data_IF_869459379165
#
_entry.id   IF_869459379165
#
_cell.length_a   1.000
_cell.length_b   1.000
_cell.length_c   1.000
_cell.angle_alpha   90.00
_cell.angle_beta   90.00
_cell.angle_gamma   90.00
#
_symmetry.space_group_name_H-M   'P 1'
#
loop_
_entity.id
_entity.type
_entity.pdbx_description
1 polymer ?
#
# COMPACT_ATOMS: atom_id res chain seq x y z
N UNK A 1 2.42 -29.58 -33.93
CA UNK A 1 1.28 -29.60 -33.17
C UNK A 1 2.24 -29.01 -31.44
N UNK A 2 1.77 -28.22 -30.91
CA UNK A 2 2.21 -27.90 -29.76
C UNK A 2 1.49 -29.22 -28.59
N UNK A 3 1.83 -30.05 -28.19
CA UNK A 3 0.95 -30.42 -27.19
C UNK A 3 0.13 -29.85 -26.35
N UNK A 4 -1.50 -30.24 -26.08
CA UNK A 4 -2.06 -29.56 -25.48
C UNK A 4 -1.60 -30.14 -23.89
N UNK A 5 -0.69 -29.53 -23.14
CA UNK A 5 -0.75 -29.68 -21.55
C UNK A 5 -2.04 -29.48 -21.04
N UNK A 6 -2.77 -30.36 -20.59
CA UNK A 6 -3.97 -30.38 -19.60
C UNK A 6 -3.96 -30.08 -18.39
N UNK A 7 -3.73 -29.08 -18.01
CA UNK A 7 -3.53 -28.20 -16.75
C UNK A 7 -3.58 -29.61 -15.76
N UNK A 8 -3.38 -29.42 -14.68
CA UNK A 8 -3.01 -30.64 -13.53
C UNK A 8 -4.63 -30.24 -12.57
N UNK A 9 -5.11 -31.24 -12.43
CA UNK A 9 -6.28 -30.58 -11.62
C UNK A 9 -6.15 -30.70 -9.98
N UNK A 10 -5.03 -30.84 -9.94
CA UNK A 10 -4.58 -30.64 -8.22
C UNK A 10 -4.89 -29.06 -7.75
N UNK A 11 -4.56 -28.03 -8.78
CA UNK A 11 -4.72 -26.85 -7.81
C UNK A 11 -6.43 -26.63 -7.73
N UNK A 12 -7.17 -26.55 -8.61
CA UNK A 12 -8.68 -27.08 -8.38
C UNK A 12 -9.08 -27.48 -7.38
N UNK A 13 -8.73 -29.04 -7.30
CA UNK A 13 -9.11 -29.52 -6.01
C UNK A 13 -8.93 -29.02 -4.63
N UNK A 14 -7.72 -28.84 -4.68
CA UNK A 14 -7.30 -27.94 -3.29
C UNK A 14 -7.66 -26.92 -3.31
N UNK A 15 -8.31 -25.57 -3.99
CA UNK A 15 -9.06 -24.39 -4.05
C UNK A 15 -10.70 -25.09 -3.39
N UNK A 16 -10.92 -25.82 -3.91
CA UNK A 16 -12.35 -26.65 -3.84
C UNK A 16 -12.29 -27.49 -1.87
N UNK A 17 -11.38 -27.86 -1.99
CA UNK A 17 -11.31 -28.21 -0.69
C UNK A 17 -11.12 -27.25 0.61
N UNK A 18 -10.62 -26.26 0.27
CA UNK A 18 -10.04 -25.17 1.09
C UNK A 18 -11.77 -24.28 0.38
N UNK A 19 -12.25 -24.02 0.48
CA UNK A 19 -13.71 -23.72 0.11
C UNK A 19 -14.44 -24.43 0.86
N UNK A 20 -14.89 -25.92 1.09
CA UNK A 20 -15.54 -26.40 1.65
C UNK A 20 -15.26 -26.49 2.86
N UNK A 21 -14.03 -26.33 3.26
CA UNK A 21 -13.78 -26.64 5.14
C UNK A 21 -13.66 -25.08 5.37
N UNK A 22 -14.07 -23.96 4.56
CA UNK A 22 -14.05 -22.53 5.28
C UNK A 22 -15.84 -22.53 4.95
N UNK A 23 -16.63 -23.21 4.22
CA UNK A 23 -17.88 -23.21 4.10
C UNK A 23 -18.63 -24.05 6.16
N UNK A 24 -17.81 -25.39 5.60
CA UNK A 24 -18.31 -26.14 7.05
C UNK A 24 -18.04 -25.91 8.20
N UNK A 25 -16.41 -24.47 8.21
CA UNK A 25 -16.09 -23.92 9.64
C UNK A 25 -17.28 -22.81 9.90
N UNK A 26 -17.42 -21.95 9.06
CA UNK A 26 -18.85 -21.50 8.98
C UNK A 26 -20.08 -22.06 9.36
N UNK A 27 -20.31 -23.21 9.48
CA UNK A 27 -21.47 -23.58 9.44
C UNK A 27 -21.46 -24.21 11.27
N UNK A 28 -20.14 -25.05 11.04
CA UNK A 28 -20.13 -25.69 12.56
C UNK A 28 -19.76 -24.74 13.68
N UNK A 29 -19.80 -23.70 13.22
CA UNK A 29 -19.39 -22.46 14.32
C UNK A 29 -20.25 -21.51 14.66
N UNK A 30 -21.52 -21.61 13.54
CA UNK A 30 -22.80 -20.63 13.64
C UNK A 30 -22.22 -18.95 13.40
N UNK A 31 -20.65 -19.06 12.58
CA UNK A 31 -20.58 -17.63 12.40
C UNK A 31 -21.31 -16.33 11.50
N UNK A 32 -22.48 -17.33 11.05
CA UNK A 32 -23.74 -16.65 10.56
C UNK A 32 -24.35 -15.44 11.68
N UNK A 33 -24.28 -16.11 13.26
CA UNK A 33 -24.82 -15.25 13.95
C UNK A 33 -24.23 -14.27 14.72
N UNK A 34 -22.77 -14.16 14.00
CA UNK A 34 -21.41 -13.37 14.59
C UNK A 34 -21.51 -11.66 13.62
N UNK A 35 -22.77 -12.39 12.85
CA UNK A 35 -22.18 -10.95 11.11
C UNK A 35 -23.01 -9.95 11.57
N UNK A 36 -22.73 -9.28 11.62
CA UNK A 36 -23.07 -7.93 12.13
C UNK A 36 -24.19 -6.87 10.87
N UNK A 37 -25.18 -7.64 10.80
CA UNK A 37 -26.13 -7.40 9.71
C UNK A 37 -26.55 -5.72 9.25
N UNK A 38 -26.45 -4.75 10.50
CA UNK A 38 -26.71 -3.93 10.47
C UNK A 38 -25.42 -2.92 9.79
N UNK A 39 -24.39 -3.48 9.86
CA UNK A 39 -23.35 -2.83 9.34
C UNK A 39 -23.00 -3.45 7.68
N UNK A 40 -23.74 -4.46 7.36
CA UNK A 40 -23.91 -4.70 6.02
C UNK A 40 -25.17 -3.83 5.02
N UNK A 41 -25.78 -3.48 5.92
CA UNK A 41 -27.02 -2.74 5.22
C UNK A 41 -26.42 -0.96 5.59
N UNK A 42 -25.78 0.00 6.20
CA UNK A 42 -24.71 0.73 6.21
C UNK A 42 -23.53 0.51 5.01
N UNK A 43 -23.09 -0.28 4.81
CA UNK A 43 -22.76 -0.82 3.79
C UNK A 43 -23.16 -0.71 1.72
N UNK A 44 -24.15 -1.32 2.54
CA UNK A 44 -25.10 -1.35 0.83
C UNK A 44 -25.39 0.11 0.62
N UNK A 45 -26.11 0.94 1.75
CA UNK A 45 -26.47 2.27 1.26
C UNK A 45 -25.01 3.09 0.75
N UNK A 46 -24.00 3.12 1.54
CA UNK A 46 -22.80 3.51 0.97
C UNK A 46 -22.36 3.23 -0.47
N UNK A 47 -22.69 1.84 -0.80
CA UNK A 47 -22.46 1.31 -1.63
C UNK A 47 -23.49 2.21 -3.07
N UNK A 48 -24.64 1.88 -2.86
CA UNK A 48 -25.35 2.68 -3.03
C UNK A 48 -25.34 4.33 -3.99
N UNK A 49 -24.48 5.08 -2.65
CA UNK A 49 -24.57 6.66 -2.78
C UNK A 49 -23.32 7.02 -3.61
N UNK A 50 -22.26 5.59 -3.39
CA UNK A 50 -21.19 5.64 -4.59
C UNK A 50 -21.33 6.11 -5.72
N UNK A 51 -22.04 4.86 -6.21
CA UNK A 51 -22.56 4.58 -7.52
C UNK A 51 -23.52 5.30 -8.14
N UNK A 52 -24.12 6.38 -7.04
CA UNK A 52 -25.33 7.35 -7.76
C UNK A 52 -24.45 8.56 -7.75
N UNK A 53 -23.31 8.72 -6.95
CA UNK A 53 -22.26 9.53 -6.80
C UNK A 53 -21.29 10.08 -8.22
N UNK A 54 -20.70 8.44 -8.72
CA UNK A 54 -20.08 8.35 -9.94
C UNK A 54 -20.92 8.48 -11.39
N UNK A 55 -22.00 8.23 -11.28
CA UNK A 55 -23.28 8.70 -12.39
C UNK A 55 -23.22 9.97 -13.35
N UNK A 56 -22.84 10.67 -12.38
CA UNK A 56 -22.88 12.41 -13.43
C UNK A 56 -21.10 12.22 -14.17
N UNK A 57 -20.49 11.66 -13.06
CA UNK A 57 -19.02 11.49 -14.11
C UNK A 57 -19.09 10.80 -15.15
N UNK A 58 -19.75 9.66 -14.93
CA UNK A 58 -20.02 8.60 -16.29
C UNK A 58 -20.78 9.23 -17.41
N UNK A 59 -21.65 9.90 -16.90
CA UNK A 59 -22.89 10.86 -18.18
C UNK A 59 -22.33 11.73 -18.68
N UNK A 60 -21.64 12.75 -18.00
CA UNK A 60 -20.79 13.83 -18.85
C UNK A 60 -19.73 13.93 -19.12
N UNK A 61 -18.45 13.02 -18.70
CA UNK A 61 -17.06 12.97 -18.75
C UNK A 61 -16.77 12.01 -19.81
N UNK A 62 -18.15 10.82 -19.89
CA UNK A 62 -17.55 9.84 -20.46
C UNK A 62 -16.70 8.61 -19.68
N UNK A 63 -16.57 9.16 -18.63
CA UNK A 63 -15.69 8.17 -17.93
C UNK A 63 -16.45 6.70 -17.57
N UNK A 64 -15.55 5.32 -17.64
CA UNK A 64 -15.60 4.17 -17.00
C UNK A 64 -16.36 4.21 -15.63
N UNK A 65 -17.03 3.51 -14.91
CA UNK A 65 -17.69 3.15 -13.87
C UNK A 65 -16.66 3.16 -12.93
N UNK A 66 -15.39 2.35 -13.42
CA UNK A 66 -14.44 2.36 -12.26
C UNK A 66 -14.06 3.73 -12.15
N UNK A 67 -13.23 4.43 -13.33
CA UNK A 67 -12.54 5.07 -12.65
C UNK A 67 -13.76 6.42 -11.98
N UNK A 68 -15.13 6.69 -12.61
CA UNK A 68 -16.06 7.71 -12.06
C UNK A 68 -16.23 6.97 -10.30
N UNK A 69 -15.98 5.81 -10.05
CA UNK A 69 -16.00 5.17 -8.38
C UNK A 69 -14.85 5.67 -7.58
N UNK A 70 -13.63 5.55 -8.79
CA UNK A 70 -12.87 5.91 -7.91
C UNK A 70 -12.38 7.64 -7.34
N UNK A 71 -12.61 8.27 -8.65
CA UNK A 71 -12.86 10.07 -8.33
C UNK A 71 -13.93 10.14 -7.42
N UNK A 72 -15.18 9.32 -6.88
CA UNK A 72 -16.02 9.89 -5.85
C UNK A 72 -15.25 9.26 -4.48
N UNK A 73 -14.91 8.13 -4.37
CA UNK A 73 -14.32 7.95 -3.17
C UNK A 73 -13.27 8.30 -2.88
N UNK A 74 -11.91 9.45 -3.62
CA UNK A 74 -11.08 10.16 -3.43
C UNK A 74 -11.65 12.15 -3.12
N UNK A 75 -12.87 12.04 -4.17
CA UNK A 75 -13.90 13.19 -3.64
C UNK A 75 -14.25 13.10 -1.71
N UNK A 76 -14.99 11.74 -1.61
CA UNK A 76 -15.61 11.48 -0.19
C UNK A 76 -14.34 11.54 0.50
N UNK A 77 -13.04 10.94 0.31
CA UNK A 77 -11.61 11.11 1.29
C UNK A 77 -11.54 12.57 1.37
N UNK A 78 -11.16 13.04 0.42
CA UNK A 78 -11.25 14.57 0.56
C UNK A 78 -12.31 15.88 1.77
N UNK A 79 -13.81 15.03 1.92
CA UNK A 79 -14.33 15.71 2.58
C UNK A 79 -14.51 15.40 3.98
N UNK A 80 -14.22 14.71 4.08
CA UNK A 80 -14.04 13.52 5.69
C UNK A 80 -12.50 13.64 6.09
N UNK A 81 -11.56 13.80 5.27
CA UNK A 81 -10.23 13.20 5.51
C UNK A 81 -9.98 15.48 6.16
N UNK A 82 -10.21 15.67 5.06
CA UNK A 82 -9.89 17.03 4.62
C UNK A 82 -9.03 17.25 3.74
N UNK A 83 -8.77 18.53 2.95
CA UNK A 83 -8.00 18.60 1.61
C UNK A 83 -6.53 18.54 2.20
N UNK A 84 -5.97 19.67 2.94
CA UNK A 84 -4.97 19.84 3.08
C UNK A 84 -4.37 18.50 3.21
N UNK A 85 -4.61 17.15 4.60
CA UNK A 85 -4.01 15.96 4.18
C UNK A 85 -3.95 15.18 3.09
N UNK A 86 -4.65 15.18 2.04
CA UNK A 86 -5.06 15.11 0.76
C UNK A 86 -4.16 15.11 -0.01
N UNK A 87 -4.21 17.00 -0.13
CA UNK A 87 -2.88 17.17 -0.53
C UNK A 87 -1.45 16.90 -0.51
N UNK A 88 -1.42 16.90 0.90
CA UNK A 88 0.02 16.58 1.70
C UNK A 88 0.60 15.27 1.30
N UNK A 89 -0.13 14.56 1.50
CA UNK A 89 -0.22 13.31 0.85
C UNK A 89 0.47 12.47 -0.27
N UNK A 90 -0.33 13.09 -0.97
CA UNK A 90 -0.13 13.46 -2.91
C UNK A 90 1.00 13.74 -3.15
N UNK A 91 1.45 15.00 -2.43
CA UNK A 91 2.79 15.77 -2.79
C UNK A 91 3.90 14.78 -1.98
N UNK A 92 3.81 14.17 -1.27
CA UNK A 92 4.52 12.80 -0.44
C UNK A 92 4.46 12.00 -1.43
N UNK A 93 3.54 11.25 -1.94
CA UNK A 93 3.37 10.12 -3.08
C UNK A 93 4.35 10.52 -3.88
N UNK A 94 4.04 12.01 -4.57
CA UNK A 94 4.51 12.50 -5.58
C UNK A 94 5.87 12.13 -5.46
N UNK A 95 6.49 12.59 -4.52
CA UNK A 95 7.87 12.82 -4.13
C UNK A 95 8.93 11.31 -4.26
N UNK A 96 7.97 10.35 -3.67
CA UNK A 96 8.31 8.87 -3.11
C UNK A 96 8.30 8.49 -4.77
N UNK A 97 7.22 8.32 -5.74
CA UNK A 97 7.31 8.19 -6.64
C UNK A 97 9.13 8.94 -7.51
N UNK A 98 9.44 10.00 -7.43
CA UNK A 98 10.70 10.58 -7.93
C UNK A 98 12.02 10.08 -7.44
N UNK A 99 12.01 9.53 -5.83
CA UNK A 99 12.49 9.24 -5.43
C UNK A 99 13.33 7.65 -5.49
N UNK A 100 11.90 7.18 -5.56
CA UNK A 100 12.14 5.60 -5.92
C UNK A 100 12.39 5.27 -7.67
N UNK A 101 12.25 6.35 -8.51
CA UNK A 101 12.66 6.10 -9.79
C UNK A 101 13.87 6.64 -10.11
N UNK A 102 14.58 6.69 -8.66
CA UNK A 102 16.07 6.65 -9.13
C UNK A 102 16.55 5.29 -8.99
N UNK A 103 16.30 4.22 -8.33
CA UNK A 103 16.20 2.77 -8.53
C UNK A 103 15.56 1.74 -9.31
N UNK A 104 13.95 2.05 -9.28
CA UNK A 104 13.42 1.20 -10.57
C UNK A 104 12.12 2.72 -11.14
N UNK A 105 11.94 1.99 -11.94
CA UNK A 105 11.07 3.22 -12.69
C UNK A 105 9.28 2.47 -12.93
N UNK A 106 8.50 3.01 -13.04
CA UNK A 106 7.21 2.14 -13.03
C UNK A 106 6.35 2.47 -11.61
N UNK A 107 5.38 1.43 -11.54
CA UNK A 107 4.25 1.86 -10.60
C UNK A 107 5.01 1.32 -9.43
N UNK A 108 5.95 0.24 -9.46
CA UNK A 108 6.67 -0.12 -8.33
C UNK A 108 7.50 0.74 -7.14
N UNK A 109 7.75 1.91 -8.31
CA UNK A 109 8.39 3.38 -7.72
C UNK A 109 8.27 3.87 -6.58
N UNK A 110 6.72 3.58 -6.17
CA UNK A 110 6.20 4.56 -5.10
C UNK A 110 6.22 3.53 -3.63
N UNK A 111 6.29 2.68 -3.61
CA UNK A 111 6.99 1.81 -2.58
C UNK A 111 8.01 2.14 -2.47
N UNK A 112 9.08 1.84 -3.17
CA UNK A 112 10.26 2.46 -2.87
C UNK A 112 10.96 3.24 -2.47
N UNK A 113 9.84 4.24 -3.06
CA UNK A 113 10.29 5.87 -2.18
C UNK A 113 10.03 6.20 -0.97
N UNK A 114 8.51 5.15 -0.88
CA UNK A 114 7.84 5.44 0.45
C UNK A 114 8.57 4.82 1.63
N UNK A 115 10.12 4.13 1.40
CA UNK A 115 10.78 3.16 2.00
C UNK A 115 11.96 3.83 2.54
N UNK A 116 12.41 4.37 1.00
CA UNK A 116 13.62 5.11 0.91
C UNK A 116 13.00 6.29 1.98
N UNK A 117 11.80 7.37 1.83
CA UNK A 117 11.85 8.57 2.61
C UNK A 117 11.83 8.09 4.28
N UNK A 118 11.02 7.32 4.42
CA UNK A 118 11.03 6.51 5.77
C UNK A 118 12.16 5.99 6.47
N UNK A 119 13.38 5.41 5.67
CA UNK A 119 14.26 4.58 5.98
C UNK A 119 15.18 5.99 6.55
N UNK A 120 15.46 6.87 5.53
CA UNK A 120 16.15 7.91 5.71
C UNK A 120 16.01 8.86 6.81
N UNK A 121 14.50 9.24 7.02
CA UNK A 121 13.99 10.23 7.67
C UNK A 121 13.87 9.57 9.51
N UNK A 122 13.66 8.24 9.33
CA UNK A 122 13.74 7.51 10.83
C UNK A 122 15.29 7.98 11.50
N UNK A 123 16.32 8.06 10.94
CA UNK A 123 17.87 8.33 11.31
C UNK A 123 17.78 9.94 11.84
N UNK A 124 17.09 10.60 11.33
CA UNK A 124 16.97 12.20 11.45
C UNK A 124 15.94 12.59 12.17
N UNK A 125 15.37 11.79 12.45
CA UNK A 125 14.13 11.88 14.02
C UNK A 125 14.11 12.79 14.88
N UNK A 126 16.13 12.61 15.72
CA UNK A 126 16.15 13.56 16.45
C UNK A 126 16.37 15.60 16.58
N UNK A 127 16.80 14.87 14.79
CA UNK A 127 17.43 16.60 14.53
C UNK A 127 16.20 17.69 14.39
N UNK A 128 16.02 19.10 14.66
CA UNK A 128 14.58 19.78 14.81
C UNK A 128 14.58 20.60 13.27
N UNK A 129 14.38 19.18 12.26
CA UNK A 129 14.52 19.64 10.96
C UNK A 129 12.51 19.60 10.70
N UNK A 130 11.69 18.82 11.03
CA UNK A 130 10.95 18.38 10.85
C UNK A 130 9.84 19.29 11.18
N UNK A 131 9.86 20.82 10.04
CA UNK A 131 9.40 21.59 9.92
C UNK A 131 8.48 21.37 8.19
N UNK A 132 7.11 22.46 8.38
CA UNK A 132 6.07 22.00 7.09
C UNK A 132 7.13 23.18 6.04
N UNK A 133 7.69 23.68 6.52
CA UNK A 133 8.64 24.37 5.14
C UNK A 133 9.75 23.59 4.43
N UNK A 134 10.23 23.08 5.44
CA UNK A 134 11.77 21.69 4.94
C UNK A 134 10.73 20.49 4.02
N UNK A 135 9.59 20.43 4.42
CA UNK A 135 9.33 18.79 3.83
C UNK A 135 8.45 19.56 2.78
N UNK A 136 7.34 20.72 3.08
CA UNK A 136 7.35 21.20 1.56
C UNK A 136 8.69 21.49 0.50
N UNK A 137 9.28 22.63 0.75
CA UNK A 137 10.88 22.33 0.01
C UNK A 137 11.51 21.16 -0.69
N UNK A 138 11.61 20.29 0.36
CA UNK A 138 12.25 18.88 0.01
C UNK A 138 11.37 18.12 -1.18
N UNK A 139 9.77 18.01 -0.43
CA UNK A 139 9.07 17.17 -1.71
C UNK A 139 8.95 17.96 -3.48
N UNK A 140 8.72 19.55 -3.42
CA UNK A 140 8.55 19.87 -4.22
C UNK A 140 10.39 20.28 -5.30
N UNK A 141 11.15 20.56 -4.67
CA UNK A 141 12.65 20.32 -5.30
C UNK A 141 12.42 18.51 -6.19
N UNK A 142 12.37 17.43 -5.23
CA UNK A 142 12.14 16.41 -5.66
C UNK A 142 11.33 16.13 -6.88
N UNK A 143 10.14 17.02 -6.82
CA UNK A 143 8.75 16.44 -7.76
C UNK A 143 9.71 17.29 -8.81
N UNK A 144 9.80 18.49 -8.91
CA UNK A 144 10.06 19.37 -9.78
C UNK A 144 11.58 18.68 -10.35
N UNK A 145 12.87 18.36 -10.24
CA UNK A 145 14.01 17.62 -10.59
C UNK A 145 13.23 16.63 -11.28
N UNK A 146 12.96 15.51 -10.59
CA UNK A 146 11.91 14.11 -11.46
C UNK A 146 10.87 14.36 -11.87
N UNK A 147 9.92 15.86 -12.34
CA UNK A 147 8.99 15.55 -12.77
C UNK A 147 8.49 14.62 -14.54
N UNK A 148 9.17 14.51 -15.10
CA UNK A 148 9.45 13.79 -16.14
C UNK A 148 8.96 12.20 -15.71
N UNK A 149 9.83 11.55 -14.85
CA UNK A 149 9.55 10.05 -13.96
C UNK A 149 8.53 9.97 -13.51
N UNK A 150 8.18 11.50 -13.08
CA UNK A 150 6.80 10.92 -12.44
C UNK A 150 5.40 11.24 -12.93
N UNK A 151 5.79 12.12 -13.85
CA UNK A 151 4.82 11.94 -14.97
C UNK A 151 4.46 10.49 -16.15
N UNK A 152 5.48 10.30 -16.32
CA UNK A 152 5.49 8.59 -17.03
C UNK A 152 5.02 7.72 -16.04
N UNK A 153 5.87 7.54 -14.94
CA UNK A 153 4.95 6.80 -13.84
C UNK A 153 3.57 7.24 -13.62
N UNK A 154 2.71 8.10 -13.45
CA UNK A 154 1.17 8.40 -13.57
C UNK A 154 0.72 7.63 -14.58
N UNK A 155 1.07 8.20 -16.02
CA UNK A 155 1.00 7.62 -17.18
C UNK A 155 0.47 6.74 -17.59
N UNK A 156 1.68 5.92 -17.06
CA UNK A 156 2.06 4.39 -17.06
C UNK A 156 1.02 3.88 -16.55
N UNK A 157 0.48 4.35 -15.32
CA UNK A 157 -0.42 3.41 -14.45
C UNK A 157 -2.09 3.81 -15.18
N UNK A 158 -2.21 4.95 -14.77
CA UNK A 158 -3.31 5.06 -15.74
C UNK A 158 -3.44 4.36 -17.06
N UNK A 159 -2.61 4.26 -17.70
CA UNK A 159 -2.64 3.09 -19.11
C UNK A 159 -2.91 1.96 -18.55
N UNK A 160 -2.39 1.44 -17.74
CA UNK A 160 -2.05 -0.28 -17.08
C UNK A 160 -3.76 0.14 -16.36
N UNK A 161 -4.36 0.86 -15.54
CA UNK A 161 -5.68 0.94 -14.81
C UNK A 161 -6.62 0.74 -16.12
N UNK A 162 -6.84 1.87 -17.20
CA UNK A 162 -7.52 1.82 -17.94
C UNK A 162 -7.61 0.63 -18.91
N UNK A 163 -6.66 0.30 -19.47
CA UNK A 163 -6.87 -1.28 -20.30
C UNK A 163 -6.90 -2.47 -19.21
N UNK A 164 -6.96 -2.21 -18.08
CA UNK A 164 -7.30 -3.31 -16.72
C UNK A 164 -8.96 -3.37 -17.10
N UNK A 165 -9.43 -1.76 -16.86
CA UNK A 165 -11.11 -1.65 -16.65
C UNK A 165 -11.67 -2.22 -18.02
N UNK A 166 -10.78 -1.73 -19.00
CA UNK A 166 -11.72 -1.95 -20.32
C UNK A 166 -11.87 -3.68 -20.51
N UNK A 167 -10.72 -4.10 -19.86
CA UNK A 167 -10.68 -5.72 -20.36
C UNK A 167 -11.87 -6.43 -19.81
N UNK A 168 -12.38 -5.73 -17.87
CA UNK A 168 -12.77 -6.22 -17.26
C UNK A 168 -13.28 -5.64 -16.31
N UNK A 169 -14.62 -4.85 -17.36
CA UNK A 169 -15.08 -3.74 -16.64
C UNK A 169 -16.00 -3.73 -15.36
N UNK A 170 -16.68 -5.37 -15.06
CA UNK A 170 -17.34 -5.56 -13.88
C UNK A 170 -16.72 -5.69 -12.78
N UNK A 171 -15.83 -7.01 -13.25
CA UNK A 171 -14.79 -7.39 -11.86
C UNK A 171 -14.01 -5.74 -11.23
N UNK A 172 -13.09 -4.99 -11.94
CA UNK A 172 -12.74 -3.54 -11.46
C UNK A 172 -13.88 -2.40 -11.31
N UNK A 173 -15.15 -2.68 -11.64
CA UNK A 173 -15.97 -1.70 -11.38
C UNK A 173 -16.47 -2.04 -9.20
N UNK A 174 -16.42 -3.88 -9.20
CA UNK A 174 -16.60 -4.44 -7.88
C UNK A 174 -15.48 -4.15 -7.16
N UNK A 175 -14.04 -4.35 -7.42
CA UNK A 175 -12.84 -4.09 -6.62
C UNK A 175 -12.93 -2.75 -6.31
N UNK A 176 -13.37 -1.69 -7.30
CA UNK A 176 -13.17 -0.42 -6.59
C UNK A 176 -14.42 -0.10 -5.77
N UNK A 177 -15.29 -0.60 -5.76
CA UNK A 177 -16.16 -0.49 -4.95
C UNK A 177 -15.94 -0.96 -3.42
N UNK A 178 -15.49 -2.41 -3.69
CA UNK A 178 -15.15 -2.60 -1.98
C UNK A 178 -13.58 -2.34 -1.78
N UNK A 179 -12.48 -1.97 -2.66
CA UNK A 179 -11.52 -0.73 -1.85
C UNK A 179 -12.22 0.94 -1.33
N UNK A 180 -13.31 1.21 -1.77
CA UNK A 180 -13.78 2.35 -1.91
C UNK A 180 -14.79 1.80 0.16
N UNK A 181 -15.02 0.71 -0.24
CA UNK A 181 -15.38 0.94 1.02
C UNK A 181 -15.00 0.20 2.41
N UNK A 182 -14.11 -0.60 1.59
CA UNK A 182 -12.77 -0.17 2.66
C UNK A 182 -12.02 0.92 3.45
N UNK A 183 -11.83 1.96 2.79
CA UNK A 183 -11.39 2.95 2.92
C UNK A 183 -12.21 4.03 4.07
N UNK A 184 -13.69 3.24 3.76
CA UNK A 184 -14.50 4.79 4.51
C UNK A 184 -13.97 4.66 6.30
N UNK A 185 -13.51 3.43 6.80
CA UNK A 185 -12.90 3.35 8.02
C UNK A 185 -11.87 4.27 7.92
N UNK A 186 -11.15 4.87 7.05
CA UNK A 186 -9.87 6.04 7.18
C UNK A 186 -10.65 7.29 7.43
N UNK A 187 -11.72 7.42 7.09
CA UNK A 187 -12.87 8.73 7.17
C UNK A 187 -12.63 9.30 8.53
N UNK A 188 -12.96 8.87 9.17
CA UNK A 188 -12.83 9.28 10.76
C UNK A 188 -11.62 8.93 12.02
N UNK A 189 -12.11 10.00 12.97
CA UNK A 189 -10.81 9.73 13.80
C UNK A 189 -10.44 8.39 14.12
N UNK A 190 -9.06 8.11 14.86
CA UNK A 190 -8.82 6.58 14.91
C UNK A 190 -9.08 6.84 16.33
N UNK A 191 -9.98 5.75 16.70
CA UNK A 191 -10.64 4.99 17.85
C UNK A 191 -9.65 4.09 18.70
N UNK A 192 -8.71 3.31 17.97
CA UNK A 192 -7.99 2.62 18.28
C UNK A 192 -7.08 3.00 19.12
N UNK A 193 -6.78 1.75 20.61
CA UNK A 193 -6.56 1.88 21.66
C UNK A 193 -4.82 2.15 21.56
N UNK A 194 -3.89 1.23 20.80
CA UNK A 194 -3.02 1.45 20.04
C UNK A 194 -2.36 2.82 19.46
N UNK A 195 -3.30 3.44 18.27
CA UNK A 195 -2.83 4.58 17.83
C UNK A 195 -2.91 5.67 19.05
N UNK A 196 -3.74 5.70 19.93
CA UNK A 196 -3.56 6.44 21.04
C UNK A 196 -2.78 6.60 21.82
N UNK A 197 -2.10 5.19 22.07
CA UNK A 197 -1.04 4.82 23.32
C UNK A 197 0.22 5.12 22.50
N UNK A 198 0.56 5.21 21.22
CA UNK A 198 1.88 5.33 20.82
C UNK A 198 2.05 5.28 19.75
N UNK A 199 1.15 5.06 18.44
CA UNK A 199 1.42 5.45 17.25
C UNK A 199 0.83 6.60 16.95
N UNK A 200 0.40 7.58 17.23
CA UNK A 200 0.38 9.11 17.14
C UNK A 200 1.47 10.13 17.90
N UNK A 201 2.01 9.55 19.26
CA UNK A 201 2.66 10.11 19.65
C UNK A 201 3.86 10.57 18.87
N UNK A 202 4.66 9.66 17.57
CA UNK A 202 5.83 10.08 16.60
C UNK A 202 5.64 11.41 16.28
N UNK A 203 3.87 11.13 15.00
CA UNK A 203 3.58 12.51 14.20
C UNK A 203 3.05 13.67 15.05
N UNK A 204 2.45 13.44 16.44
CA UNK A 204 2.21 14.51 17.16
C UNK A 204 3.61 15.39 17.71
N UNK A 205 4.12 14.57 18.44
CA UNK A 205 5.54 15.24 18.84
C UNK A 205 6.32 16.02 17.77
N UNK A 206 6.79 15.21 16.42
CA UNK A 206 7.09 15.72 15.34
C UNK A 206 6.14 17.35 14.72
N UNK A 207 5.33 17.27 14.82
CA UNK A 207 4.16 18.64 14.41
C UNK A 207 4.77 20.11 15.43
N UNK A 208 4.50 19.31 16.70
CA UNK A 208 4.89 20.16 17.83
C UNK A 208 6.59 20.44 18.42
N UNK A 209 7.06 20.28 17.65
CA UNK A 209 8.47 20.46 18.54
C UNK A 209 9.58 20.54 17.24
N UNK A 210 8.92 19.63 16.52
CA UNK A 210 9.68 19.76 15.22
C UNK A 210 11.35 18.85 14.71
N UNK A 211 10.82 17.84 16.32
CA UNK A 211 11.97 16.70 16.57
C UNK A 211 11.36 15.59 17.31
N UNK A 212 11.71 14.65 17.16
CA UNK A 212 11.11 13.20 17.99
C UNK A 212 12.09 13.06 18.80
N UNK A 213 11.74 12.98 20.06
CA UNK A 213 12.32 12.85 21.49
C UNK A 213 12.13 11.78 21.94
N UNK A 214 12.49 10.41 21.71
CA UNK A 214 12.67 9.17 22.74
C UNK A 214 12.40 9.12 23.84
N UNK A 215 11.61 8.93 24.67
CA UNK A 215 11.34 9.04 26.36
C UNK A 215 10.89 7.50 26.61
N UNK A 216 11.80 6.54 26.68
CA UNK A 216 11.38 5.09 27.16
C UNK A 216 10.92 4.63 28.71
N UNK A 217 11.11 5.45 29.71
CA UNK A 217 10.24 5.58 30.52
C UNK A 217 8.97 6.10 30.06
N UNK A 218 7.90 6.56 29.51
CA UNK A 218 7.03 6.62 29.19
C UNK A 218 6.29 6.54 28.24
N UNK A 219 7.12 5.33 27.43
CA UNK A 219 6.81 4.76 26.45
C UNK A 219 7.09 3.44 25.66
N UNK A 220 6.71 2.03 26.25
CA UNK A 220 7.89 0.86 25.77
C UNK A 220 7.84 0.91 24.45
N UNK A 221 6.91 1.36 23.79
CA UNK A 221 7.15 1.01 22.43
C UNK A 221 8.09 2.33 22.13
N UNK A 222 8.55 3.40 22.29
CA UNK A 222 8.97 4.50 22.07
C UNK A 222 10.70 3.91 21.52
N UNK A 223 11.00 2.54 21.39
CA UNK A 223 12.39 1.81 21.06
C UNK A 223 12.16 1.75 19.67
N UNK A 224 10.66 1.44 19.08
CA UNK A 224 10.55 0.28 17.60
C UNK A 224 10.16 1.70 17.02
N UNK A 225 11.47 1.92 15.73
CA UNK A 225 11.51 2.78 14.40
C UNK A 225 10.34 2.09 13.75
N UNK A 226 9.13 2.54 13.88
CA UNK A 226 7.81 2.49 13.00
C UNK A 226 8.16 3.29 11.44
N UNK A 227 8.60 2.35 10.73
CA UNK A 227 8.57 3.33 9.08
C UNK A 227 7.33 3.84 8.98
N UNK A 228 5.92 3.03 9.07
CA UNK A 228 4.58 4.12 8.98
C UNK A 228 4.17 5.02 9.43
N UNK A 229 4.70 5.21 10.98
CA UNK A 229 4.70 6.22 11.72
C UNK A 229 5.73 7.43 11.41
N UNK A 230 6.40 7.44 10.72
CA UNK A 230 7.85 8.36 10.03
C UNK A 230 6.88 8.71 9.14
N UNK A 231 6.77 8.21 8.22
CA UNK A 231 5.97 8.43 6.88
C UNK A 231 4.39 9.24 7.48
N UNK A 232 3.79 8.92 8.48
CA UNK A 232 2.36 9.49 8.58
C UNK A 232 2.80 10.96 9.17
N UNK A 233 4.07 10.81 10.15
CA UNK A 233 4.61 12.15 11.18
C UNK A 233 5.00 13.21 9.87
N UNK A 234 5.57 12.56 9.05
CA UNK A 234 6.10 13.46 7.37
C UNK A 234 4.63 14.39 6.87
N UNK A 235 3.61 13.69 6.71
CA UNK A 235 2.34 13.70 6.05
C UNK A 235 1.52 14.74 6.57
N UNK A 236 1.58 14.89 8.59
CA UNK A 236 0.68 15.16 9.49
C UNK A 236 1.66 16.27 9.31
N UNK A 237 2.82 16.79 9.44
CA UNK A 237 3.67 17.67 9.64
C UNK A 237 3.51 18.74 8.17
N UNK A 238 3.27 18.16 6.84
CA UNK A 238 3.25 18.96 6.10
C UNK A 238 1.53 19.39 5.69
N UNK A 239 0.80 18.39 6.13
CA UNK A 239 -0.78 18.86 6.31
C UNK A 239 -0.61 19.91 7.15
N UNK A 240 -0.20 20.02 8.06
CA UNK A 240 -0.56 20.72 9.24
C UNK A 240 -1.43 20.51 10.27
N UNK A 241 -1.89 18.65 10.34
CA UNK A 241 -3.07 18.41 11.02
C UNK A 241 -3.37 16.98 10.83
N UNK A 242 -4.18 16.37 11.67
CA UNK A 242 -4.02 14.39 11.09
C UNK A 242 -3.97 14.39 9.88
N UNK A 243 -2.96 13.27 9.10
CA UNK A 243 -3.14 13.22 7.75
C UNK A 243 -3.61 11.74 7.70
N UNK A 244 -4.14 11.20 8.98
CA UNK A 244 -4.10 9.01 9.13
C UNK A 244 -5.00 8.92 7.80
N UNK A 245 -6.18 9.51 7.77
CA UNK A 245 -7.28 9.28 6.73
C UNK A 245 -6.31 8.66 5.44
N UNK A 246 -5.74 10.30 4.60
CA UNK A 246 -5.17 10.29 3.60
C UNK A 246 -4.23 9.23 3.28
N UNK A 247 -3.39 8.82 4.17
CA UNK A 247 -2.48 8.18 4.37
C UNK A 247 -2.76 6.63 4.19
N UNK A 248 -3.66 6.14 5.06
CA UNK A 248 -4.25 4.82 4.70
C UNK A 248 -5.20 4.99 3.40
N UNK A 249 -5.38 5.67 3.13
CA UNK A 249 -6.01 5.84 1.59
C UNK A 249 -4.76 5.44 0.68
N UNK A 250 -3.82 6.34 1.06
CA UNK A 250 -2.44 5.79 -0.22
C UNK A 250 -2.04 4.41 0.08
N UNK A 251 -2.07 4.04 1.46
CA UNK A 251 -1.47 2.67 1.70
C UNK A 251 -2.98 1.21 0.99
N UNK A 252 -3.76 1.62 0.85
CA UNK A 252 -5.05 0.72 0.25
C UNK A 252 -4.53 0.72 -1.33
N UNK A 253 -4.22 2.04 -1.87
CA UNK A 253 -4.26 2.02 -3.51
C UNK A 253 -2.45 1.59 -3.46
N UNK A 254 -1.55 1.67 -2.70
CA UNK A 254 -0.57 1.09 -2.85
C UNK A 254 -0.57 -0.70 -3.11
N UNK A 255 -1.53 -1.03 -1.92
CA UNK A 255 -1.71 -2.42 -1.93
C UNK A 255 -2.49 -2.99 -3.04
N UNK A 256 -3.34 -1.95 -3.34
CA UNK A 256 -4.03 -2.71 -4.49
C UNK A 256 -3.52 -2.84 -6.24
N UNK A 257 -2.50 -1.56 -6.09
CA UNK A 257 -1.74 -1.91 -7.11
C UNK A 257 -0.78 -2.84 -7.22
N UNK A 258 -0.33 -3.16 -5.87
CA UNK A 258 0.98 -4.23 -5.87
C UNK A 258 0.16 -5.59 -6.28
N UNK A 259 -0.97 -5.72 -5.26
CA UNK A 259 -1.72 -7.03 -5.98
C UNK A 259 -2.11 -7.26 -6.93
N UNK A 260 -2.89 -5.99 -7.82
CA UNK A 260 -3.25 -6.34 -9.11
C UNK A 260 -1.71 -6.73 -10.29
N UNK A 261 -0.35 -6.21 -9.93
CA UNK A 261 0.71 -6.12 -10.30
C UNK A 261 1.18 -7.88 -10.14
N UNK A 262 1.06 -8.27 -8.97
CA UNK A 262 1.68 -9.58 -8.10
C UNK A 262 0.49 -11.12 -8.81
N UNK A 263 -0.87 -10.24 -8.93
CA UNK A 263 -1.83 -11.72 -9.74
C UNK A 263 -1.52 -11.80 -11.13
N UNK A 264 -0.80 -10.28 -12.14
CA UNK A 264 -0.34 -10.26 -12.82
C UNK A 264 1.02 -10.93 -13.46
N UNK A 265 1.76 -10.84 -12.57
CA UNK A 265 3.26 -11.47 -12.09
C UNK A 265 3.04 -13.04 -12.01
N UNK A 266 1.67 -13.77 -11.71
CA UNK A 266 1.50 -14.99 -11.15
C UNK A 266 1.04 -15.74 -12.65
N UNK A 267 0.05 -15.21 -14.02
CA UNK A 267 -0.02 -14.97 -14.97
C UNK A 267 -1.87 -15.06 -14.71
N UNK A 268 -1.96 -14.46 -13.89
CA UNK A 268 -3.53 -13.58 -13.61
C UNK A 268 -3.87 -13.01 -14.86
N UNK A 269 -5.13 -13.29 -15.51
CA UNK A 269 -5.77 -12.43 -16.66
C UNK A 269 -5.98 -10.77 -16.05
N UNK A 270 -6.72 -10.20 -16.91
CA UNK A 270 -7.41 -8.71 -16.18
C UNK A 270 -8.13 -8.88 -15.28
N UNK A 271 -9.33 -10.00 -14.98
CA UNK A 271 -10.47 -10.62 -14.24
C UNK A 271 -10.04 -10.72 -12.86
N UNK A 272 -8.77 -11.80 -12.92
CA UNK A 272 -8.18 -12.46 -12.07
C UNK A 272 -7.35 -11.78 -11.17
N UNK A 273 -6.72 -10.42 -12.17
CA UNK A 273 -6.31 -9.05 -11.33
C UNK A 273 -7.50 -8.29 -10.24
N UNK A 274 -8.21 -8.72 -10.77
CA UNK A 274 -9.02 -7.01 -9.81
C UNK A 274 -9.59 -7.83 -9.40
N UNK A 275 -10.06 -9.43 -8.96
CA UNK A 275 -10.86 -10.33 -8.12
C UNK A 275 -9.74 -10.58 -6.75
N UNK A 276 -8.22 -10.50 -7.31
CA UNK A 276 -7.64 -10.34 -6.37
C UNK A 276 -7.06 -9.57 -5.27
N UNK A 277 -7.49 -8.19 -6.47
CA UNK A 277 -7.78 -6.55 -5.26
C UNK A 277 -9.09 -6.85 -4.50
N UNK A 278 -10.31 -7.21 -5.39
CA UNK A 278 -11.49 -7.21 -4.67
C UNK A 278 -11.48 -7.88 -3.66
N UNK A 279 -10.86 -9.39 -3.32
CA UNK A 279 -10.38 -10.05 -2.52
C UNK A 279 -9.95 -9.65 -1.28
N UNK A 280 -8.97 -8.85 -1.39
CA UNK A 280 -8.34 -8.33 -0.38
C UNK A 280 -9.09 -7.41 0.16
N UNK A 281 -9.01 -6.36 -0.76
CA UNK A 281 -10.32 -5.00 0.02
C UNK A 281 -12.02 -5.68 0.82
N UNK A 282 -12.60 -6.90 0.37
CA UNK A 282 -13.09 -7.37 1.30
C UNK A 282 -12.96 -7.91 2.26
N UNK A 283 -11.74 -8.27 2.87
CA UNK A 283 -11.60 -8.56 4.10
C UNK A 283 -11.57 -8.09 5.19
N UNK A 284 -12.34 -8.10 6.03
CA UNK A 284 -13.21 -7.64 7.19
C UNK A 284 -11.55 -6.61 8.18
N UNK A 285 -10.30 -7.54 8.18
CA UNK A 285 -9.61 -7.00 8.86
C UNK A 285 -8.63 -5.78 7.69
N UNK A 286 -8.77 -5.65 6.63
CA UNK A 286 -8.86 -4.54 5.44
C UNK A 286 -8.95 -3.37 5.84
N UNK A 287 -10.29 -3.46 6.15
CA UNK A 287 -11.12 -2.04 6.79
C UNK A 287 -10.86 -1.97 8.36
N UNK A 288 -10.18 -2.98 9.25
CA UNK A 288 -10.01 -2.99 10.43
C UNK A 288 -8.81 -1.52 10.36
N UNK A 289 -7.30 -2.62 9.60
CA UNK A 289 -6.31 -1.93 9.44
C UNK A 289 -6.35 -0.54 8.86
N UNK A 290 -7.40 -0.46 7.61
CA UNK A 290 -7.77 1.10 7.48
C UNK A 290 -8.03 2.48 8.15
N UNK A 291 -8.59 1.78 9.45
CA UNK A 291 -9.52 2.22 10.63
C UNK A 291 -8.46 3.33 11.88
N UNK A 292 -6.84 2.77 11.72
CA UNK A 292 -6.06 2.83 12.55
C UNK A 292 -4.82 2.96 11.92
N UNK A 293 -3.40 3.02 12.80
CA UNK A 293 -2.15 2.95 12.21
C UNK A 293 -0.96 1.92 12.43
N UNK A 294 -1.66 0.96 11.83
CA UNK A 294 -1.21 -0.47 12.30
C UNK A 294 -0.29 -0.91 11.08
N UNK A 295 0.80 -1.07 11.90
CA UNK A 295 1.57 -1.53 10.81
C UNK A 295 1.71 -2.33 10.02
N UNK A 296 0.33 -3.47 10.07
CA UNK A 296 -0.09 -4.44 8.76
C UNK A 296 -0.67 -3.61 7.84
N UNK A 297 -1.13 -2.66 7.96
CA UNK A 297 -1.53 -2.05 6.49
C UNK A 297 -0.69 -1.28 5.73
N UNK A 298 0.71 -0.77 6.31
CA UNK A 298 2.14 -0.57 5.32
C UNK A 298 2.42 -1.70 4.75
N UNK A 299 2.37 -3.06 5.98
CA UNK A 299 3.02 -4.33 5.56
C UNK A 299 2.09 -5.06 4.00
N UNK A 300 0.71 -4.64 4.11
CA UNK A 300 0.22 -5.30 3.40
C UNK A 300 0.60 -4.38 2.11
N UNK A 301 0.70 -3.12 1.86
CA UNK A 301 1.20 -2.77 0.70
C UNK A 301 2.66 -2.75 0.38
N UNK A 302 3.75 -3.20 1.07
CA UNK A 302 5.06 -3.67 0.91
C UNK A 302 5.18 -4.78 0.38
N UNK A 303 4.65 -5.64 1.19
CA UNK A 303 4.87 -7.26 0.87
C UNK A 303 4.46 -7.88 -0.49
N UNK A 304 3.29 -7.51 -0.82
CA UNK A 304 2.48 -7.88 -2.28
C UNK A 304 3.73 -7.03 -3.03
N UNK A 305 4.22 -5.91 -3.09
CA UNK A 305 5.62 -5.26 -3.77
C UNK A 305 6.49 -5.96 -4.05
N UNK A 306 7.11 -6.41 -2.87
CA UNK A 306 7.91 -7.01 -2.83
C UNK A 306 7.69 -8.68 -3.54
N UNK A 307 6.63 -9.61 -3.47
CA UNK A 307 6.40 -10.50 -3.85
C UNK A 307 6.44 -9.75 -6.05
N UNK A 308 5.68 -9.09 -6.19
CA UNK A 308 5.88 -8.88 -7.42
C UNK A 308 6.79 -8.67 -7.88
N UNK A 309 8.06 -7.58 -7.26
CA UNK A 309 8.89 -7.56 -7.73
C UNK A 309 10.00 -8.82 -7.90
N UNK A 310 9.91 -9.63 -7.19
CA UNK A 310 10.46 -10.60 -7.03
C UNK A 310 10.11 -12.04 -8.25
N UNK A 311 8.60 -11.97 -8.25
CA UNK A 311 8.14 -13.24 -9.27
C UNK A 311 8.25 -11.85 -10.69
N UNK A 312 8.28 -10.94 -11.31
CA UNK A 312 8.37 -10.53 -12.42
C UNK A 312 9.46 -11.10 -12.96
N UNK A 313 9.48 -11.57 -14.85
CA UNK A 313 10.47 -12.37 -15.29
C UNK A 313 11.83 -11.45 -15.36
N UNK A 314 11.60 -9.60 -15.51
CA UNK A 314 12.43 -8.74 -15.96
C UNK A 314 13.28 -8.41 -14.66
N UNK A 315 12.85 -8.08 -13.51
CA UNK A 315 13.48 -7.68 -12.40
C UNK A 315 14.80 -8.42 -11.33
N UNK A 316 14.64 -9.33 -11.38
CA UNK A 316 15.32 -9.85 -10.39
C UNK A 316 17.10 -10.47 -10.86
N UNK A 317 17.25 -10.18 -11.86
CA UNK A 317 18.97 -10.22 -12.27
C UNK A 317 19.34 -9.19 -12.40
N UNK A 318 18.86 -8.04 -12.27
CA UNK A 318 19.46 -6.37 -12.42
C UNK A 318 19.82 -6.42 -10.80
N UNK A 319 20.92 -5.33 -10.76
CA UNK A 319 21.60 -4.85 -9.74
C UNK A 319 20.98 -4.00 -9.19
N UNK A 320 19.78 -3.14 -10.15
CA UNK A 320 18.54 -2.30 -9.41
C UNK A 320 17.19 -3.15 -8.72
N UNK A 321 16.61 -4.12 -9.02
CA UNK A 321 16.24 -4.92 -8.62
C UNK A 321 16.47 -5.28 -7.58
N UNK A 322 17.94 -6.21 -6.98
CA UNK A 322 18.45 -6.25 -5.70
C UNK A 322 18.23 -5.08 -4.65
N UNK A 323 18.73 -3.95 -5.63
CA UNK A 323 18.65 -2.80 -4.03
C UNK A 323 17.38 -2.33 -3.95
N UNK A 324 16.13 -2.49 -5.07
CA UNK A 324 14.78 -2.38 -4.27
C UNK A 324 14.15 -3.33 -4.04
N UNK A 325 14.41 -4.79 -3.87
CA UNK A 325 14.20 -5.65 -2.38
C UNK A 325 14.81 -5.85 -1.30
N UNK A 326 15.75 -5.15 -1.31
CA UNK A 326 16.34 -4.82 -0.46
C UNK A 326 15.95 -3.71 0.55
N UNK A 327 15.98 -2.30 -0.08
CA UNK A 327 15.20 -1.60 0.67
C UNK A 327 13.44 -1.55 0.99
N UNK A 328 13.01 -2.44 0.00
CA UNK A 328 11.70 -2.80 0.65
C UNK A 328 11.39 -3.79 1.46
N UNK A 329 12.48 -5.09 2.05
CA UNK A 329 12.42 -5.86 2.81
C UNK A 329 13.16 -4.84 4.29
N UNK A 330 13.90 -4.28 3.79
CA UNK A 330 14.40 -3.21 4.93
C UNK A 330 13.48 -2.65 5.98
N UNK A 331 12.90 -1.77 4.59
CA UNK A 331 11.29 -1.17 5.23
C UNK A 331 10.31 -2.50 5.98
N UNK A 332 10.22 -3.39 5.78
CA UNK A 332 9.66 -4.16 6.38
C UNK A 332 9.79 -4.63 7.60
N UNK A 333 11.23 -4.79 7.61
CA UNK A 333 12.00 -4.89 9.19
C UNK A 333 11.65 -3.82 10.04
N UNK A 334 12.00 -2.30 9.31
CA UNK A 334 11.50 -1.33 10.03
C UNK A 334 10.60 -1.27 10.35
N UNK A 335 8.88 -1.84 9.74
CA UNK A 335 7.65 -1.68 10.06
C UNK A 335 7.80 -2.83 12.07
N UNK A 336 7.51 -4.20 11.82
CA UNK A 336 8.57 -4.96 12.68
C UNK A 336 9.48 -5.90 12.15
N UNK A 337 9.67 -6.57 13.47
CA UNK A 337 10.89 -7.92 12.71
C UNK A 337 10.11 -8.95 11.76
N UNK A 338 8.99 -9.24 12.50
CA UNK A 338 7.79 -10.54 12.16
C UNK A 338 7.67 -10.14 10.34
N UNK A 339 7.69 -8.91 9.94
CA UNK A 339 7.29 -8.82 8.55
C UNK A 339 8.53 -9.00 7.62
N UNK A 340 9.78 -8.49 8.12
CA UNK A 340 11.01 -8.72 7.48
C UNK A 340 10.84 -10.86 7.50
N UNK A 341 10.72 -11.63 8.77
CA UNK A 341 10.50 -12.64 8.91
C UNK A 341 10.10 -13.57 7.70
N UNK A 342 8.52 -13.12 7.59
CA UNK A 342 7.69 -13.66 6.18
C UNK A 342 8.38 -13.19 5.12
N UNK A 343 8.78 -12.65 4.88
CA UNK A 343 9.32 -12.44 3.40
C UNK A 343 10.68 -12.69 3.47
N UNK A 344 10.94 -13.37 4.51
CA UNK A 344 12.63 -13.95 4.18
C UNK A 344 12.16 -15.45 3.34
N UNK A 345 11.34 -16.34 3.49
CA UNK A 345 11.53 -17.37 2.36
C UNK A 345 11.17 -16.92 0.93
N UNK A 346 10.18 -16.29 0.73
CA UNK A 346 10.36 -15.29 -0.70
C UNK A 346 11.53 -15.01 -1.09
N UNK A 347 12.75 -14.51 -0.61
CA UNK A 347 13.87 -14.03 -0.34
C UNK A 347 14.92 -15.09 -0.89
N UNK A 348 14.68 -15.90 -0.32
CA UNK A 348 15.84 -17.21 0.15
C UNK A 348 15.42 -18.00 -1.47
N UNK A 349 13.72 -18.25 -1.81
CA UNK A 349 13.37 -18.61 -3.03
C UNK A 349 13.96 -17.95 -4.35
N UNK A 350 13.98 -16.47 -4.69
CA UNK A 350 14.68 -15.99 -5.16
C UNK A 350 15.65 -15.57 -5.63
N UNK A 351 17.01 -15.81 -4.63
CA UNK A 351 17.94 -16.34 -4.54
C UNK A 351 18.20 -17.06 -5.05
N UNK A 352 17.89 -18.49 -4.33
CA UNK A 352 17.89 -19.85 -5.36
C UNK A 352 17.56 -20.17 -6.83
N UNK A 353 16.46 -19.30 -6.80
CA UNK A 353 16.11 -19.13 -8.57
C UNK A 353 17.39 -18.44 -9.58
N UNK A 354 17.69 -17.40 -8.96
CA UNK A 354 18.39 -16.70 -10.02
C UNK A 354 19.70 -17.15 -9.38
N UNK A 355 20.01 -17.94 -8.79
CA UNK A 355 21.75 -17.72 -8.26
C UNK A 355 22.85 -17.56 -9.32
N UNK A 356 22.52 -18.28 -10.72
CA UNK A 356 23.70 -18.33 -11.74
C UNK A 356 23.73 -16.95 -12.20
N UNK A 357 22.62 -16.01 -11.94
CA UNK A 357 22.46 -14.58 -12.63
C UNK A 357 22.72 -13.47 -11.72
N UNK A 358 22.63 -13.76 -9.94
CA UNK A 358 22.49 -12.74 -9.08
C UNK A 358 23.82 -12.09 -8.91
N UNK A 359 23.63 -10.88 -9.62
CA UNK A 359 24.35 -9.65 -9.01
C UNK A 359 25.32 -9.55 -7.60
N UNK A 360 26.23 -10.56 -7.62
CA UNK A 360 26.94 -10.63 -6.30
C UNK A 360 27.23 -9.32 -5.91
N UNK A 361 27.62 -8.28 -6.43
CA UNK A 361 28.42 -7.12 -6.20
C UNK A 361 27.09 -5.97 -5.95
N UNK A 362 26.41 -6.12 -6.12
CA UNK A 362 24.76 -5.29 -5.37
C UNK A 362 24.36 -5.68 -4.06
N UNK A 363 24.77 -7.00 -3.77
CA UNK A 363 24.55 -7.95 -2.33
C UNK A 363 25.16 -6.79 -1.14
N UNK A 364 26.57 -6.67 -0.92
CA UNK A 364 26.70 -5.47 0.36
C UNK A 364 26.07 -4.27 0.24
N UNK A 365 25.99 -3.40 -0.77
CA UNK A 365 25.14 -2.84 -1.12
C UNK A 365 23.55 -2.17 -0.38
N UNK A 366 23.03 -3.46 -1.47
CA UNK A 366 21.40 -4.30 -0.71
C UNK A 366 21.67 -4.46 0.72
N UNK A 367 22.76 -4.95 1.74
CA UNK A 367 22.32 -5.32 2.60
C UNK A 367 22.78 -3.95 3.86
N UNK A 368 23.65 -3.01 3.25
CA UNK A 368 23.76 -1.76 4.02
C UNK A 368 22.26 -0.57 3.79
N UNK A 369 21.80 -0.95 2.09
CA UNK A 369 20.17 0.15 2.47
C UNK A 369 19.27 -0.76 3.46
N UNK A 370 19.05 -2.10 3.09
CA UNK A 370 17.83 -2.71 4.31
C UNK A 370 18.48 -2.52 5.53
N UNK A 371 19.79 -2.31 5.84
CA UNK A 371 20.08 -2.02 7.34
C UNK A 371 19.77 -1.09 7.74
N UNK A 372 20.05 0.51 6.75
CA UNK A 372 18.99 1.84 7.28
C UNK A 372 17.78 1.61 6.93
N UNK A 373 17.06 1.03 5.93
CA UNK A 373 15.51 1.14 5.91
C UNK A 373 15.10 0.42 7.41
N UNK A 374 15.79 -0.79 7.72
CA UNK A 374 14.92 -1.47 9.34
C UNK A 374 15.35 -0.88 10.43
N UNK A 375 16.20 0.28 10.54
CA UNK A 375 16.61 0.92 11.88
C UNK A 375 17.76 0.50 12.33
#
# INVERSE_FOLDING_TARGET
MPERTHPSPIPALLSWTGIALCVVGLVAHRMWQELPFPRAFEHGLLALLALAAAWPLQRWRQWSRAAALGAAWLLALAVFSGPMPVLATALLAAAAIGVGSLVLRGPIALPIGLAMIAGTLGWLLSLPIHHRAVYALACIAVVAWRRRAILDALRGAWHTFDAGVRASPAAATGALLLLGLASTAAWLPTMQSDDVAYHLGLPSQLQATARYAMDARLQVWALAPWNGDVLQGVAQVLAGGEARGAMNALWLIVAAGAMHGLAGALGGDATRRWWAVALMASLPLTMHLAAGMQTELVAMAWLPALAWLVLRDDGTSSPRSVLAGALLFGALCGLKPMHGVVALPMLAWAAWRHRAHLPWRALPVGALLAAICGG
#
